data_IF_048327899440
#
_entry.id   IF_048327899440
#
_cell.length_a   1.000
_cell.length_b   1.000
_cell.length_c   1.000
_cell.angle_alpha   90.00
_cell.angle_beta   90.00
_cell.angle_gamma   90.00
#
_symmetry.space_group_name_H-M   'P 1'
#
loop_
_entity.id
_entity.type
_entity.pdbx_description
1 polymer ?
#
# COMPACT_ATOMS: atom_id res chain seq x y z
N UNK A 1 20.66 5.16 -5.80
CA UNK A 1 19.97 4.28 -5.01
C UNK A 1 18.99 3.72 -5.58
N UNK A 2 18.22 2.68 -5.80
CA UNK A 2 15.96 2.55 -6.01
C UNK A 2 16.12 3.13 -4.32
N UNK A 3 15.12 4.04 -5.00
CA UNK A 3 14.02 5.02 -3.80
C UNK A 3 12.65 4.13 -3.53
N UNK A 4 12.38 3.49 -2.35
CA UNK A 4 11.90 2.55 -1.58
C UNK A 4 10.47 3.93 -0.79
N UNK A 5 9.42 3.19 -1.52
CA UNK A 5 8.11 4.50 -1.28
C UNK A 5 7.12 3.52 -0.79
N UNK A 6 6.46 4.16 0.60
CA UNK A 6 5.26 3.78 1.09
C UNK A 6 4.33 4.53 0.87
N UNK A 7 3.04 4.33 0.77
CA UNK A 7 1.85 5.30 0.59
C UNK A 7 0.89 5.37 2.17
N UNK A 8 0.41 6.56 2.04
CA UNK A 8 -0.67 6.68 3.25
C UNK A 8 -1.66 5.58 3.23
N UNK A 9 -2.13 4.89 2.48
CA UNK A 9 -3.17 3.91 2.26
C UNK A 9 -2.94 3.07 3.14
N UNK A 10 -1.55 2.84 3.62
CA UNK A 10 -0.81 1.27 3.66
C UNK A 10 -0.80 1.88 5.33
N UNK A 11 -0.49 3.15 5.94
CA UNK A 11 -0.73 3.58 6.80
C UNK A 11 -2.20 3.84 7.32
N UNK A 12 -3.30 3.97 7.04
CA UNK A 12 -4.45 3.61 7.12
C UNK A 12 -4.65 2.63 7.36
N UNK A 13 -4.78 1.50 6.54
CA UNK A 13 -5.18 0.22 6.97
C UNK A 13 -4.45 -0.28 8.43
N UNK A 14 -3.20 0.07 8.77
CA UNK A 14 -2.32 0.18 10.00
C UNK A 14 -3.68 0.76 10.98
N UNK A 15 -4.15 1.36 10.88
CA UNK A 15 -4.82 2.70 11.71
C UNK A 15 -6.47 2.23 12.05
N UNK A 16 -6.86 1.56 11.26
CA UNK A 16 -7.90 0.64 11.18
C UNK A 16 -7.96 -0.38 11.68
N UNK A 17 -6.55 -1.63 11.90
CA UNK A 17 -6.22 -2.41 12.04
C UNK A 17 -5.73 -2.42 13.80
N UNK A 18 -5.42 -0.84 14.23
CA UNK A 18 -4.85 -0.53 15.33
C UNK A 18 -6.11 -0.68 16.29
N UNK A 19 -6.95 0.39 15.55
CA UNK A 19 -8.28 0.80 16.01
C UNK A 19 -9.05 -0.36 16.35
N UNK A 20 -9.46 -1.92 15.75
CA UNK A 20 -10.06 -2.87 15.59
C UNK A 20 -9.44 -3.86 16.81
N UNK A 21 -8.34 -3.29 17.38
CA UNK A 21 -7.66 -4.25 18.67
C UNK A 21 -7.38 -5.73 18.53
N UNK A 22 -7.05 -6.22 17.64
CA UNK A 22 -6.39 -7.17 17.63
C UNK A 22 -5.59 -7.64 18.62
N UNK A 23 -5.58 -8.96 19.28
CA UNK A 23 -4.46 -9.03 20.55
C UNK A 23 -3.67 -9.09 20.08
N UNK A 24 -2.01 -7.88 20.60
CA UNK A 24 -1.04 -7.74 20.53
C UNK A 24 -0.64 -7.29 19.33
N UNK A 25 -1.57 -6.21 18.45
CA UNK A 25 -1.62 -5.21 17.77
C UNK A 25 -1.61 -4.00 18.15
N UNK A 26 -0.42 -3.97 19.06
CA UNK A 26 -0.37 -2.04 19.88
C UNK A 26 0.56 -0.98 18.74
N UNK A 27 0.33 -1.38 17.56
CA UNK A 27 1.34 -0.22 16.76
C UNK A 27 0.68 0.73 16.62
N UNK A 28 1.37 1.94 16.54
CA UNK A 28 0.83 3.12 16.30
C UNK A 28 1.11 3.71 15.23
N UNK A 29 0.18 4.02 14.08
CA UNK A 29 0.14 4.55 12.69
C UNK A 29 1.58 5.47 12.74
N UNK A 30 1.09 6.71 13.40
CA UNK A 30 2.12 7.60 13.41
C UNK A 30 3.77 7.52 14.18
N UNK A 31 3.76 6.40 14.53
CA UNK A 31 5.22 5.90 14.97
C UNK A 31 5.62 5.25 13.54
N UNK A 32 4.87 4.34 12.85
CA UNK A 32 5.44 3.52 11.92
C UNK A 32 5.40 4.45 10.56
N UNK A 33 4.77 5.63 10.31
CA UNK A 33 5.27 6.55 9.44
C UNK A 33 6.45 7.19 9.46
N UNK A 34 6.51 7.73 10.65
CA UNK A 34 7.91 8.22 10.88
C UNK A 34 9.49 7.27 11.26
N UNK A 35 9.04 6.08 11.16
CA UNK A 35 9.86 4.86 11.22
C UNK A 35 10.44 4.62 9.93
N UNK A 36 9.32 4.74 9.22
CA UNK A 36 9.68 4.61 7.60
C UNK A 36 10.60 5.69 6.91
N UNK A 37 10.12 7.03 7.34
CA UNK A 37 11.15 7.90 7.27
C UNK A 37 12.44 8.17 7.55
N UNK A 38 12.70 7.82 8.42
CA UNK A 38 13.90 7.46 9.60
C UNK A 38 14.56 6.36 9.02
N UNK A 39 14.08 5.59 8.19
CA UNK A 39 14.66 4.23 7.70
C UNK A 39 15.00 4.63 5.94
N UNK A 40 14.92 5.47 5.18
CA UNK A 40 14.95 6.52 4.33
C UNK A 40 14.42 6.03 3.40
N UNK A 41 13.07 5.91 3.59
CA UNK A 41 11.83 5.22 2.86
C UNK A 41 11.25 6.92 3.20
N UNK A 42 10.69 7.31 1.15
CA UNK A 42 9.45 8.71 1.03
C UNK A 42 8.52 8.11 1.11
N UNK A 43 7.53 9.40 1.71
CA UNK A 43 6.11 8.53 1.57
C UNK A 43 5.53 9.21 0.02
N UNK A 44 5.04 8.20 -1.12
CA UNK A 44 4.26 8.36 -1.95
C UNK A 44 2.83 9.38 -1.68
N UNK A 45 2.51 10.18 -2.28
CA UNK A 45 1.22 11.27 -1.86
C UNK A 45 -0.11 10.31 -2.59
N UNK A 46 -1.10 10.23 -1.94
CA UNK A 46 -2.37 10.13 -2.97
C UNK A 46 -2.75 10.72 -3.97
N UNK A 47 -2.33 11.00 -4.67
CA UNK A 47 -3.21 12.18 -5.39
C UNK A 47 -4.33 10.98 -6.43
N UNK A 48 -4.82 12.58 -6.84
CA UNK A 48 -6.45 12.30 -7.83
C UNK A 48 -6.23 11.49 -9.05
N UNK A 49 -5.14 11.40 -9.35
CA UNK A 49 -4.74 10.70 -10.56
C UNK A 49 -4.85 8.78 -10.13
N UNK A 50 -4.40 8.40 -9.41
CA UNK A 50 -4.35 7.27 -8.58
C UNK A 50 -6.10 6.85 -8.35
N UNK A 51 -6.48 7.77 -7.74
CA UNK A 51 -7.86 7.96 -7.18
C UNK A 51 -9.04 7.59 -8.11
N UNK A 52 -8.60 8.11 -9.05
CA UNK A 52 -9.10 8.44 -10.78
C UNK A 52 -9.17 6.94 -11.64
N UNK A 53 -8.23 6.20 -11.63
CA UNK A 53 -7.50 4.92 -11.89
C UNK A 53 -8.10 3.94 -11.41
N UNK A 54 -8.85 3.93 -9.84
CA UNK A 54 -9.51 3.04 -9.27
C UNK A 54 -10.43 2.42 -10.16
N UNK A 55 -11.24 3.13 -10.67
CA UNK A 55 -12.60 3.24 -11.47
C UNK A 55 -12.42 2.15 -12.65
N UNK A 56 -11.17 2.28 -13.05
CA UNK A 56 -10.82 1.51 -14.65
C UNK A 56 -9.89 -0.06 -13.92
N UNK A 57 -9.72 0.08 -12.82
CA UNK A 57 -9.32 -1.21 -12.29
C UNK A 57 -10.26 -2.60 -12.15
N UNK A 58 -10.10 -3.63 -12.92
CA UNK A 58 -11.05 -4.71 -12.93
C UNK A 58 -11.68 -4.86 -11.38
N UNK A 59 -12.74 -5.83 -11.06
CA UNK A 59 -13.23 -6.15 -9.98
C UNK A 59 -12.93 -7.30 -9.85
N UNK A 60 -11.39 -7.53 -9.53
CA UNK A 60 -10.65 -9.01 -8.92
C UNK A 60 -10.42 -8.60 -7.16
N UNK A 61 -10.92 -7.54 -7.01
CA UNK A 61 -10.52 -7.06 -5.55
C UNK A 61 -11.42 -6.26 -4.70
N UNK A 62 -12.14 -6.63 -3.68
CA UNK A 62 -13.18 -5.52 -2.76
C UNK A 62 -12.53 -4.62 -2.02
N UNK A 63 -11.16 -4.92 -1.41
CA UNK A 63 -10.91 -3.97 -0.82
C UNK A 63 -10.20 -2.65 -1.48
N UNK A 64 -10.74 -1.26 -1.15
CA UNK A 64 -10.70 -0.13 -1.50
C UNK A 64 -9.36 0.34 -1.08
N UNK A 65 -8.40 -0.09 -0.32
CA UNK A 65 -7.16 0.39 0.05
C UNK A 65 -6.31 -0.28 -0.97
N UNK A 66 -6.30 -1.87 -1.00
CA UNK A 66 -5.38 -2.75 -2.20
C UNK A 66 -5.78 -1.74 -3.30
N UNK A 67 -6.95 -1.62 -3.68
CA UNK A 67 -7.26 -1.00 -5.28
C UNK A 67 -6.26 0.02 -5.41
N UNK A 68 -6.62 1.30 -4.69
CA UNK A 68 -5.71 2.36 -4.46
C UNK A 68 -4.46 2.22 -4.80
N UNK A 69 -3.85 1.09 -3.98
CA UNK A 69 -2.27 1.07 -4.11
C UNK A 69 -2.03 0.19 -4.98
N UNK A 70 -2.55 -0.20 -6.03
CA UNK A 70 -2.03 -1.01 -7.12
C UNK A 70 -2.25 0.41 -8.31
N UNK A 71 -3.65 1.32 -7.93
CA UNK A 71 -3.77 1.84 -9.04
C UNK A 71 -2.69 3.39 -9.12
N UNK A 72 -2.21 3.62 -7.34
CA UNK A 72 -0.92 4.88 -7.28
C UNK A 72 0.21 3.70 -7.90
N UNK A 73 0.70 2.73 -8.12
CA UNK A 73 1.78 1.89 -8.83
C UNK A 73 1.74 1.69 -9.77
N UNK A 74 0.36 1.77 -10.84
CA UNK A 74 0.43 2.19 -12.46
C UNK A 74 0.57 3.43 -12.10
N UNK A 75 0.14 4.32 -11.66
CA UNK A 75 -0.25 6.06 -12.12
C UNK A 75 1.36 6.23 -11.95
N UNK A 76 2.22 6.03 -11.27
CA UNK A 76 3.78 6.14 -10.55
C UNK A 76 5.06 5.20 -11.27
N UNK A 77 4.69 4.45 -12.36
CA UNK A 77 5.19 3.02 -12.38
C UNK A 77 5.87 2.49 -11.30
N UNK A 78 5.62 2.53 -10.27
CA UNK A 78 6.01 2.10 -9.12
C UNK A 78 6.21 0.51 -9.05
N UNK A 79 7.52 -0.07 -8.47
CA UNK A 79 6.85 -1.49 -8.03
C UNK A 79 6.80 -2.23 -6.60
N UNK A 80 5.18 -1.98 -7.15
CA UNK A 80 3.93 -2.67 -5.78
C UNK A 80 4.19 -4.48 -5.17
N UNK A 81 5.16 -4.29 -3.54
CA UNK A 81 5.63 -5.47 -3.09
C UNK A 81 3.87 -5.30 -2.04
N UNK A 82 3.45 -6.88 -2.21
CA UNK A 82 2.50 -7.13 -1.54
C UNK A 82 3.20 -8.82 -0.99
N UNK A 83 2.14 -8.84 0.58
CA UNK A 83 1.54 -10.11 0.64
C UNK A 83 0.69 -10.90 -0.11
N UNK A 84 -0.60 -9.61 -0.35
CA UNK A 84 -1.76 -10.50 -1.08
C UNK A 84 -1.33 -11.21 -2.35
N UNK A 85 -1.64 -12.90 -1.83
CA UNK A 85 -1.49 -13.32 -3.75
C UNK A 85 -2.96 -13.07 -4.80
N UNK A 86 -3.68 -11.69 -4.76
CA UNK A 86 -4.03 -11.76 -5.77
C UNK A 86 -4.28 -10.39 -6.12
N UNK A 87 -3.16 -10.11 -5.75
CA UNK A 87 -3.18 -8.64 -6.41
C UNK A 87 -2.19 -8.26 -7.24
N UNK A 88 -1.19 -9.47 -7.76
CA UNK A 88 -0.11 -9.86 -8.56
C UNK A 88 -1.35 -9.92 -10.51
N UNK A 89 -2.42 -10.03 -10.15
CA UNK A 89 -3.83 -10.25 -11.79
C UNK A 89 -3.75 -8.82 -12.32
N UNK A 90 -3.42 -7.74 -11.08
CA UNK A 90 -3.74 -6.31 -11.84
C UNK A 90 -2.64 -6.00 -12.48
N UNK A 91 -1.03 -6.26 -12.89
CA UNK A 91 0.08 -5.97 -13.43
C UNK A 91 1.14 -6.27 -13.16
N UNK A 92 1.87 -6.71 -14.19
CA UNK A 92 3.08 -7.11 -14.05
C UNK A 92 4.31 -6.19 -13.07
N UNK A 93 3.42 -5.03 -12.85
CA UNK A 93 4.21 -3.69 -11.42
C UNK A 93 4.02 -4.40 -10.04
N UNK A 94 3.22 -5.18 -10.13
CA UNK A 94 2.90 -5.88 -8.68
C UNK A 94 3.21 -7.34 -8.38
N UNK A 95 3.82 -7.35 -6.87
CA UNK A 95 5.02 -8.45 -6.93
C UNK A 95 5.01 -8.96 -5.72
N UNK A 96 4.51 -10.41 -5.61
CA UNK A 96 4.12 -10.85 -3.92
C UNK A 96 5.43 -11.06 -3.98
N UNK A 97 5.33 -10.34 -2.16
CA UNK A 97 6.69 -10.89 -1.19
C UNK A 97 6.13 -12.52 -0.39
N UNK A 98 7.00 -13.70 -0.52
CA UNK A 98 6.81 -14.54 -0.15
C UNK A 98 7.92 -14.35 1.40
N UNK A 99 6.42 -14.60 2.25
CA UNK A 99 6.88 -14.27 3.99
C UNK A 99 7.75 -15.52 4.04
N UNK A 100 8.67 -15.41 5.00
CA UNK A 100 9.82 -16.84 5.33
C UNK A 100 9.07 -17.44 6.48
#
# INVERSE_FOLDING_TARGET
AEEVLFSAASIWEIAIKSRLGRTGFTVKPREIARAACDSGFSELPVGSEAAALVAELPRLHRDPFDRLLVAQAMSEPAIFYTADHRLPAYSELIHRIRSA
#
